data_IF_628727500938
#
_entry.id   IF_628727500938
#
_cell.length_a   1.000
_cell.length_b   1.000
_cell.length_c   1.000
_cell.angle_alpha   90.00
_cell.angle_beta   90.00
_cell.angle_gamma   90.00
#
_symmetry.space_group_name_H-M   'P 1'
#
loop_
_entity.id
_entity.type
_entity.pdbx_description
1 polymer ?
#
# COMPACT_ATOMS: atom_id res chain seq x y z
N UNK A 1 -7.49 -3.91 10.25
CA UNK A 1 -7.54 -4.26 9.01
C UNK A 1 -9.07 -4.77 8.71
N UNK A 2 -9.28 -4.49 7.44
CA UNK A 2 -11.07 -4.65 7.36
C UNK A 2 -11.03 -6.08 6.41
N UNK A 3 -11.85 -6.98 6.98
CA UNK A 3 -12.15 -8.55 5.99
C UNK A 3 -13.97 -8.33 5.74
N UNK A 4 -14.24 -8.22 4.31
CA UNK A 4 -15.60 -8.08 4.13
C UNK A 4 -15.84 -9.48 3.98
N UNK A 5 -16.79 -10.24 3.84
CA UNK A 5 -17.48 -11.36 3.35
C UNK A 5 -18.72 -10.82 3.26
N UNK A 6 -18.85 -11.43 1.78
CA UNK A 6 -20.49 -11.49 1.56
C UNK A 6 -21.33 -13.03 1.30
N UNK A 7 -22.35 -12.74 2.19
CA UNK A 7 -23.35 -14.03 2.18
C UNK A 7 -23.84 -13.87 1.69
N UNK A 8 -24.50 -14.60 0.25
CA UNK A 8 -25.52 -14.83 -0.25
C UNK A 8 -26.52 -15.68 -0.01
N UNK A 9 -27.34 -15.75 0.18
CA UNK A 9 -28.93 -16.96 0.82
C UNK A 9 -29.95 -16.60 -0.29
N UNK A 10 -30.55 -17.86 -0.72
CA UNK A 10 -31.14 -18.38 -1.78
C UNK A 10 -32.44 -18.72 -1.60
N UNK A 11 -33.74 -18.44 -1.47
CA UNK A 11 -34.50 -19.13 -0.92
C UNK A 11 -34.90 -20.63 -1.73
N UNK A 12 -36.09 -21.34 -1.39
CA UNK A 12 -36.44 -22.50 -2.59
C UNK A 12 -37.21 -21.70 -3.50
N UNK A 13 -37.41 -20.86 -3.66
CA UNK A 13 -38.29 -19.67 -5.10
C UNK A 13 -37.52 -19.28 -5.75
N UNK A 14 -36.24 -18.94 -5.27
CA UNK A 14 -34.54 -18.52 -6.10
C UNK A 14 -34.52 -16.71 -5.73
N UNK A 15 -35.49 -16.06 -4.66
CA UNK A 15 -35.42 -15.15 -4.52
C UNK A 15 -34.02 -14.86 -3.42
N UNK A 16 -32.70 -13.68 -3.91
CA UNK A 16 -31.90 -14.03 -3.41
C UNK A 16 -31.71 -12.62 -2.21
N UNK A 17 -30.52 -12.94 -1.27
CA UNK A 17 -30.36 -12.02 -0.19
C UNK A 17 -28.62 -11.98 0.01
N UNK A 18 -28.46 -10.52 0.22
CA UNK A 18 -27.00 -10.45 0.30
C UNK A 18 -26.83 -10.07 2.17
N UNK A 19 -25.99 -10.46 2.66
CA UNK A 19 -25.37 -9.93 3.73
C UNK A 19 -23.88 -9.68 3.85
N UNK A 20 -23.47 -8.68 4.20
CA UNK A 20 -21.73 -7.89 4.01
C UNK A 20 -21.31 -8.72 5.41
N UNK A 21 -21.16 -9.05 6.36
CA UNK A 21 -20.04 -9.39 7.53
C UNK A 21 -18.73 -8.32 7.13
N UNK A 22 -18.63 -7.49 7.90
CA UNK A 22 -17.42 -6.86 7.77
C UNK A 22 -16.37 -7.31 9.34
N UNK A 23 -15.32 -8.03 9.45
CA UNK A 23 -14.86 -8.65 10.57
C UNK A 23 -13.48 -7.32 10.44
N UNK A 24 -13.57 -6.60 11.79
CA UNK A 24 -12.45 -5.50 11.99
C UNK A 24 -11.23 -6.69 13.16
N UNK A 25 -10.15 -6.93 12.12
CA UNK A 25 -9.28 -7.06 12.57
C UNK A 25 -8.00 -6.27 12.93
N UNK A 26 -7.57 -5.98 14.52
CA UNK A 26 -7.07 -4.35 14.75
C UNK A 26 -5.69 -4.97 14.51
N UNK A 27 -4.79 -4.47 14.32
CA UNK A 27 -3.49 -4.34 13.63
C UNK A 27 -2.49 -4.03 14.93
N UNK A 28 -2.76 -3.64 16.05
CA UNK A 28 -2.46 -3.51 17.41
C UNK A 28 -1.96 -4.66 17.93
N UNK A 29 -2.11 -5.91 18.01
CA UNK A 29 -1.31 -6.94 18.54
C UNK A 29 0.26 -7.26 17.65
N UNK A 30 0.17 -6.95 16.59
CA UNK A 30 1.24 -7.06 15.10
C UNK A 30 2.67 -5.63 16.11
N UNK A 31 1.91 -4.82 16.13
CA UNK A 31 2.80 -3.56 16.60
C UNK A 31 3.56 -4.27 17.77
N UNK A 32 2.40 -4.88 18.99
CA UNK A 32 3.60 -5.52 19.88
C UNK A 32 4.42 -6.63 19.97
N UNK A 33 3.63 -7.53 18.85
CA UNK A 33 4.77 -8.93 18.33
C UNK A 33 5.79 -8.35 17.72
N UNK A 34 5.96 -6.74 16.74
CA UNK A 34 7.48 -6.33 16.53
C UNK A 34 8.03 -5.70 17.11
N UNK A 35 7.70 -5.12 18.63
CA UNK A 35 8.16 -4.41 19.37
C UNK A 35 8.75 -5.66 20.45
N UNK A 36 8.21 -6.78 20.67
CA UNK A 36 8.60 -7.80 21.65
C UNK A 36 10.00 -8.50 20.81
N UNK A 37 10.07 -8.45 20.27
CA UNK A 37 11.27 -9.06 19.06
C UNK A 37 12.51 -9.05 20.11
N UNK A 38 13.22 -9.73 20.43
CA UNK A 38 14.57 -10.10 20.34
C UNK A 38 15.49 -10.29 19.10
N UNK A 39 15.90 -9.36 18.94
CA UNK A 39 16.88 -9.74 17.51
C UNK A 39 18.09 -9.96 18.32
N UNK A 40 18.53 -9.67 18.94
CA UNK A 40 20.46 -9.75 19.56
C UNK A 40 20.49 -11.42 20.81
N UNK A 41 19.39 -11.95 20.68
CA UNK A 41 19.10 -13.15 21.62
C UNK A 41 19.83 -12.54 22.66
N UNK A 42 19.73 -11.45 23.68
CA UNK A 42 20.22 -11.21 24.74
C UNK A 42 18.72 -11.52 25.66
N UNK A 43 17.91 -11.75 25.54
CA UNK A 43 16.35 -12.16 25.94
C UNK A 43 15.49 -10.69 26.67
N UNK A 44 15.87 -9.37 25.63
CA UNK A 44 15.22 -8.47 25.92
C UNK A 44 14.80 -7.79 24.54
N UNK A 45 13.66 -7.31 24.59
CA UNK A 45 13.19 -7.01 23.65
C UNK A 45 13.74 -5.58 23.11
N UNK A 46 13.89 -5.51 21.79
CA UNK A 46 14.90 -4.51 21.13
C UNK A 46 14.01 -3.44 20.35
N UNK A 47 14.40 -2.12 21.10
CA UNK A 47 13.62 -0.85 20.77
C UNK A 47 13.72 -0.85 19.55
N UNK A 48 12.63 -0.49 18.81
CA UNK A 48 12.70 0.10 17.08
C UNK A 48 13.15 1.60 17.18
N UNK A 49 14.07 1.71 16.55
CA UNK A 49 15.29 3.33 16.59
C UNK A 49 14.96 3.31 14.85
N UNK A 50 14.24 4.92 14.76
CA UNK A 50 14.24 5.58 13.70
C UNK A 50 15.11 6.87 13.60
N UNK A 51 15.59 7.26 12.81
CA UNK A 51 17.08 8.11 12.40
C UNK A 51 18.35 8.05 13.11
N UNK A 52 19.43 8.34 13.13
CA UNK A 52 20.65 8.43 13.30
C UNK A 52 21.08 9.64 14.76
N UNK A 53 21.96 9.16 15.54
CA UNK A 53 23.06 10.29 15.84
C UNK A 53 21.76 10.83 17.09
N UNK A 54 22.15 12.44 16.77
CA UNK A 54 21.12 13.28 17.69
C UNK A 54 19.74 13.24 17.06
N UNK A 55 19.16 12.79 16.20
CA UNK A 55 17.89 13.16 15.43
C UNK A 55 17.38 11.33 15.70
N UNK A 56 16.73 11.24 16.37
CA UNK A 56 16.23 9.97 16.68
C UNK A 56 14.87 9.75 17.92
N UNK A 57 14.09 8.41 16.93
CA UNK A 57 12.57 8.48 17.73
C UNK A 57 12.83 6.64 18.38
N UNK A 58 13.29 6.69 19.56
CA UNK A 58 13.16 5.31 19.89
C UNK A 58 11.67 4.81 20.44
N UNK A 59 11.38 3.76 20.06
CA UNK A 59 10.21 3.32 20.31
C UNK A 59 10.23 1.77 21.50
N UNK A 60 9.97 1.76 23.04
CA UNK A 60 9.98 0.56 23.27
C UNK A 60 8.74 -0.24 23.27
N UNK A 61 8.88 -1.40 23.80
CA UNK A 61 7.66 -2.63 24.13
C UNK A 61 5.93 -2.16 24.00
N UNK A 62 6.01 -1.19 25.30
CA UNK A 62 4.97 -0.33 25.71
C UNK A 62 4.13 0.53 24.32
N UNK A 63 5.13 0.48 23.48
CA UNK A 63 4.68 1.94 22.61
C UNK A 63 4.31 1.84 21.45
N UNK A 64 3.44 0.16 21.61
CA UNK A 64 2.43 -0.12 19.87
C UNK A 64 1.59 0.61 20.06
N UNK A 65 -0.11 0.86 21.09
CA UNK A 65 -0.69 1.98 20.70
C UNK A 65 -0.53 3.07 20.34
N UNK A 66 0.87 3.45 20.49
CA UNK A 66 1.32 4.90 19.92
C UNK A 66 1.40 4.73 18.75
N UNK A 67 2.27 3.64 18.06
CA UNK A 67 2.40 3.71 16.73
C UNK A 67 0.59 3.18 15.91
N UNK A 68 0.04 2.28 16.83
CA UNK A 68 -0.79 2.34 15.93
C UNK A 68 -2.11 3.80 15.73
N UNK A 69 -2.08 4.68 16.53
CA UNK A 69 -2.69 5.72 16.82
C UNK A 69 -1.97 6.84 15.84
N UNK A 70 -0.76 6.52 15.86
CA UNK A 70 -0.24 7.52 14.60
C UNK A 70 0.32 6.93 13.21
N UNK A 71 -0.18 5.94 12.95
CA UNK A 71 -0.31 5.47 11.58
C UNK A 71 -1.96 5.41 10.59
N UNK A 72 -2.02 5.45 9.46
CA UNK A 72 -1.39 5.97 8.67
C UNK A 72 -0.94 7.12 8.64
N UNK A 73 0.17 7.93 8.09
CA UNK A 73 0.46 9.12 8.14
C UNK A 73 -0.67 10.23 7.61
N UNK A 74 -0.27 11.39 7.52
CA UNK A 74 -1.06 12.54 6.94
C UNK A 74 -0.88 13.09 5.62
N UNK A 75 0.19 12.89 5.52
CA UNK A 75 0.57 13.16 4.05
C UNK A 75 1.23 14.52 4.07
N UNK A 76 2.29 14.94 5.10
CA UNK A 76 2.76 16.20 5.15
C UNK A 76 3.98 16.31 4.30
N UNK A 77 4.48 17.06 4.67
CA UNK A 77 6.07 17.08 3.68
C UNK A 77 7.24 16.00 4.52
N UNK A 78 8.04 15.17 3.70
CA UNK A 78 9.36 14.77 4.32
C UNK A 78 10.04 15.14 4.81
N UNK A 79 10.58 15.34 5.98
CA UNK A 79 11.89 15.67 6.78
C UNK A 79 12.48 15.29 7.33
N UNK A 80 13.65 15.39 8.13
CA UNK A 80 14.69 14.67 8.90
C UNK A 80 14.06 15.39 10.32
N UNK A 81 14.29 14.36 10.85
CA UNK A 81 13.66 14.52 12.45
C UNK A 81 14.20 15.62 12.64
N UNK A 82 13.81 16.41 13.52
CA UNK A 82 14.35 17.27 14.80
C UNK A 82 15.46 16.97 15.64
N UNK A 83 16.11 17.83 16.12
CA UNK A 83 17.66 17.92 16.35
C UNK A 83 17.14 17.52 18.09
N UNK A 84 16.73 15.91 18.22
CA UNK A 84 16.96 15.52 19.80
C UNK A 84 16.78 13.91 19.98
N UNK A 85 16.83 13.27 20.61
CA UNK A 85 16.79 12.19 20.97
C UNK A 85 15.38 12.16 21.71
N UNK A 86 14.37 11.41 20.78
CA UNK A 86 13.18 11.21 21.93
C UNK A 86 13.05 9.49 22.14
N UNK A 87 12.23 9.39 23.27
CA UNK A 87 12.38 7.93 23.35
C UNK A 87 10.43 7.99 23.91
N UNK A 88 10.01 6.78 23.60
CA UNK A 88 8.39 6.46 23.31
C UNK A 88 8.14 5.12 24.40
N UNK A 89 7.63 5.21 25.26
CA UNK A 89 7.75 3.79 26.20
C UNK A 89 6.13 3.43 26.34
N UNK A 90 5.33 3.87 25.61
CA UNK A 90 3.56 3.57 25.81
C UNK A 90 2.48 4.93 26.82
N UNK A 91 3.19 5.36 27.65
CA UNK A 91 2.43 5.94 29.00
C UNK A 91 2.21 7.14 28.11
N UNK A 92 2.09 7.75 27.35
CA UNK A 92 1.07 9.16 26.94
C UNK A 92 1.56 9.04 25.91
N UNK A 93 2.12 8.51 24.68
CA UNK A 93 2.18 8.52 23.26
C UNK A 93 3.60 10.35 23.14
N UNK A 94 3.76 10.45 24.07
CA UNK A 94 4.84 12.21 23.83
C UNK A 94 5.96 11.51 22.51
N UNK A 95 5.88 11.79 21.80
CA UNK A 95 6.89 11.33 20.90
C UNK A 95 7.77 13.13 20.75
N UNK A 96 6.94 14.14 20.77
CA UNK A 96 8.07 15.04 20.53
C UNK A 96 8.12 15.19 18.87
N UNK A 97 7.70 14.59 18.09
CA UNK A 97 7.46 14.41 16.84
C UNK A 97 6.21 15.16 16.22
N UNK A 98 5.97 16.11 14.86
CA UNK A 98 5.19 16.51 14.56
C UNK A 98 3.83 15.88 14.13
N UNK A 99 2.75 15.59 15.09
CA UNK A 99 1.53 14.73 14.27
C UNK A 99 0.36 15.89 14.22
N UNK A 100 -0.36 15.35 13.52
CA UNK A 100 -1.36 16.41 12.76
C UNK A 100 -2.55 16.59 13.33
N UNK A 101 -3.74 16.91 13.35
CA UNK A 101 -4.67 16.97 14.27
C UNK A 101 -5.35 15.96 14.65
N UNK A 102 -5.45 14.97 13.74
CA UNK A 102 -6.14 14.06 13.97
C UNK A 102 -5.05 13.25 14.96
N UNK A 103 -4.31 13.12 15.20
CA UNK A 103 -2.83 12.55 15.77
C UNK A 103 -1.87 11.87 15.10
N UNK A 104 -2.20 11.57 13.58
CA UNK A 104 -1.34 10.95 12.63
C UNK A 104 0.18 11.77 12.61
N UNK A 105 1.30 10.80 11.89
CA UNK A 105 2.51 11.18 11.74
C UNK A 105 2.13 12.37 10.53
N UNK A 106 2.55 13.69 10.70
CA UNK A 106 2.91 14.64 9.61
C UNK A 106 4.00 14.10 8.59
N UNK A 107 5.10 13.63 9.51
CA UNK A 107 6.50 13.43 8.10
C UNK A 107 6.49 12.07 7.74
N UNK A 108 5.86 12.45 6.36
CA UNK A 108 5.58 10.65 5.49
C UNK A 108 6.84 9.66 5.89
N UNK A 109 7.70 10.72 5.22
CA UNK A 109 9.06 9.49 5.17
C UNK A 109 9.33 8.99 6.73
N UNK A 110 8.94 9.46 7.91
CA UNK A 110 9.12 8.93 9.35
C UNK A 110 7.65 7.81 9.14
N UNK A 111 6.91 7.93 8.84
CA UNK A 111 5.57 6.89 8.40
C UNK A 111 5.79 5.90 8.09
N UNK A 112 6.92 6.12 7.11
CA UNK A 112 6.71 5.41 6.12
C UNK A 112 7.85 3.92 6.22
N UNK A 113 8.94 5.24 6.89
CA UNK A 113 10.22 3.90 7.34
C UNK A 113 9.80 3.42 8.65
N UNK A 114 8.31 3.88 9.59
CA UNK A 114 8.37 3.12 10.94
C UNK A 114 7.31 1.78 10.60
N UNK A 115 6.32 2.26 9.10
CA UNK A 115 5.70 1.11 8.86
C UNK A 115 6.32 -0.08 8.19
N UNK A 116 7.70 0.43 7.84
CA UNK A 116 8.18 -1.03 7.03
C UNK A 116 9.14 -1.26 8.36
N UNK A 117 9.66 -0.60 9.17
CA UNK A 117 10.58 -1.36 10.01
C UNK A 117 9.59 -2.39 10.91
N UNK A 118 8.72 -2.59 11.25
CA UNK A 118 7.56 -3.02 12.02
C UNK A 118 7.19 -4.67 10.83
N UNK A 119 7.43 -4.11 9.59
CA UNK A 119 6.96 -5.23 8.86
C UNK A 119 8.41 -6.41 8.85
N UNK A 120 9.59 -5.35 8.50
CA UNK A 120 11.10 -6.25 8.54
C UNK A 120 10.81 -6.91 9.65
N UNK A 121 10.53 -6.48 11.20
CA UNK A 121 10.47 -7.45 12.42
C UNK A 121 9.79 -8.66 12.38
N UNK A 122 8.66 -8.38 11.49
CA UNK A 122 7.22 -9.43 11.45
C UNK A 122 7.77 -10.37 10.35
N UNK A 123 8.62 -10.05 9.56
CA UNK A 123 9.13 -10.83 8.33
C UNK A 123 10.58 -10.26 8.14
N UNK A 124 11.48 -10.60 8.85
CA UNK A 124 12.57 -10.87 8.58
C UNK A 124 13.08 -10.94 7.29
N UNK A 125 12.61 -11.78 6.65
CA UNK A 125 12.92 -12.38 5.16
C UNK A 125 12.67 -11.45 3.92
N UNK A 126 11.64 -10.08 4.39
CA UNK A 126 11.71 -8.55 3.95
C UNK A 126 13.14 -8.31 3.89
N UNK A 127 13.29 -7.53 4.39
CA UNK A 127 14.77 -7.04 4.87
C UNK A 127 15.69 -7.56 3.76
N UNK A 128 16.00 -8.79 3.86
CA UNK A 128 16.78 -9.41 3.10
C UNK A 128 16.26 -8.99 1.11
N UNK A 129 14.80 -8.92 1.02
CA UNK A 129 14.44 -8.96 -0.12
C UNK A 129 14.78 -7.85 -0.89
N UNK A 130 16.09 -8.15 -2.36
CA UNK A 130 16.53 -7.52 -3.25
C UNK A 130 15.27 -6.18 -3.80
N UNK A 131 15.49 -4.97 -4.00
CA UNK A 131 14.94 -4.05 -4.58
C UNK A 131 14.40 -4.70 -5.58
N UNK A 132 15.25 -5.29 -6.50
CA UNK A 132 15.01 -5.63 -8.01
C UNK A 132 14.16 -6.82 -8.59
N UNK A 133 13.86 -7.42 -6.91
CA UNK A 133 13.24 -8.67 -6.82
C UNK A 133 11.55 -7.89 -6.68
N UNK A 134 11.04 -6.60 -6.24
CA UNK A 134 9.79 -6.04 -5.94
C UNK A 134 9.32 -5.26 -7.19
N UNK A 135 7.74 -5.53 -7.31
CA UNK A 135 6.85 -4.79 -8.02
C UNK A 135 6.86 -3.44 -7.72
N UNK A 136 8.01 -2.97 -7.49
CA UNK A 136 8.11 -1.37 -7.33
C UNK A 136 9.07 -0.74 -8.33
N UNK A 137 8.66 0.16 -8.94
CA UNK A 137 9.49 1.28 -9.60
C UNK A 137 10.00 2.46 -9.27
N UNK A 138 11.28 2.02 -8.65
CA UNK A 138 12.62 2.95 -7.70
C UNK A 138 12.89 3.80 -8.95
N UNK A 139 12.83 5.01 -8.30
CA UNK A 139 13.47 6.23 -9.05
C UNK A 139 15.42 6.09 -9.09
N UNK A 140 15.70 5.81 -10.34
CA UNK A 140 17.38 5.82 -10.72
C UNK A 140 18.26 6.46 -9.84
N UNK A 141 17.61 7.96 -9.19
CA UNK A 141 18.57 9.10 -7.73
C UNK A 141 18.82 8.59 -6.88
N UNK A 142 17.61 7.01 -6.61
CA UNK A 142 17.97 6.57 -5.09
C UNK A 142 19.01 5.19 -5.00
N UNK A 143 19.44 4.95 -6.31
CA UNK A 143 20.71 3.95 -6.61
C UNK A 143 22.07 4.70 -6.39
N UNK A 144 22.06 5.65 -7.01
CA UNK A 144 23.68 6.06 -6.37
C UNK A 144 23.80 6.51 -4.51
N UNK A 145 22.84 6.21 -3.67
CA UNK A 145 22.89 6.44 -2.60
C UNK A 145 22.96 4.64 -1.76
N UNK A 146 22.52 3.97 -2.59
CA UNK A 146 22.00 2.41 -2.14
C UNK A 146 23.40 1.92 -2.49
N UNK A 147 24.00 2.10 -3.72
CA UNK A 147 25.17 1.15 -3.93
C UNK A 147 25.01 -0.01 -5.00
N UNK A 148 25.43 -1.18 -5.30
CA UNK A 148 25.43 -2.32 -6.42
C UNK A 148 24.00 -3.16 -5.51
N UNK A 149 23.21 -3.62 -5.95
CA UNK A 149 21.66 -4.73 -5.87
C UNK A 149 21.47 -4.59 -4.47
N UNK A 150 20.98 -3.46 -3.99
CA UNK A 150 20.54 -2.58 -2.91
C UNK A 150 18.79 -3.98 -2.50
N UNK A 151 18.92 -4.47 -0.92
CA UNK A 151 18.03 -4.70 -0.57
C UNK A 151 16.76 -3.53 0.15
N UNK A 152 16.23 -3.85 0.93
CA UNK A 152 14.86 -3.23 1.93
C UNK A 152 15.58 -3.03 2.84
N UNK A 153 16.66 -3.84 3.41
CA UNK A 153 17.35 -3.12 4.45
C UNK A 153 18.21 -1.94 4.38
N UNK A 154 18.76 -2.06 2.84
CA UNK A 154 19.91 -1.07 2.56
C UNK A 154 18.54 0.39 2.26
N UNK A 155 17.65 0.13 1.56
CA UNK A 155 17.05 1.15 1.39
C UNK A 155 16.04 1.49 2.85
N UNK A 156 16.16 1.12 4.32
CA UNK A 156 15.52 1.61 5.24
C UNK A 156 16.96 1.81 5.96
N UNK A 157 17.77 1.48 5.92
CA UNK A 157 19.18 2.29 6.78
C UNK A 157 19.34 3.95 5.77
N UNK A 158 18.70 3.97 4.33
CA UNK A 158 19.34 5.24 3.20
C UNK A 158 17.85 5.56 4.61
N UNK A 159 17.27 5.37 4.60
CA UNK A 159 16.22 6.52 5.30
C UNK A 159 16.10 6.95 6.42
N UNK A 160 16.80 5.84 7.38
CA UNK A 160 17.42 6.46 8.91
C UNK A 160 18.54 7.03 8.98
N UNK A 161 19.18 7.59 8.30
CA UNK A 161 20.52 8.12 7.71
C UNK A 161 20.01 9.65 7.42
N UNK A 162 18.54 9.93 5.88
CA UNK A 162 17.94 10.86 5.98
C UNK A 162 17.31 11.69 7.04
N UNK A 163 16.78 10.93 7.82
CA UNK A 163 15.77 11.02 9.13
C UNK A 163 16.84 11.49 10.06
N UNK A 164 17.83 11.16 9.83
CA UNK A 164 19.16 11.56 11.40
C UNK A 164 19.70 12.49 10.60
N UNK A 165 19.66 13.53 9.83
CA UNK A 165 20.19 14.74 8.71
C UNK A 165 21.47 14.20 8.62
N UNK A 166 22.03 13.40 8.30
CA UNK A 166 23.15 12.82 8.37
C UNK A 166 23.53 12.55 6.95
N UNK A 167 22.69 12.66 5.49
CA UNK A 167 23.04 12.59 4.42
C UNK A 167 22.90 14.22 4.09
N UNK A 168 23.77 14.23 2.92
CA UNK A 168 23.00 15.64 1.82
C UNK A 168 21.89 15.91 1.76
N UNK A 169 21.63 17.09 0.97
CA UNK A 169 20.33 17.03 0.00
C UNK A 169 19.85 15.72 -0.79
N UNK A 170 19.36 14.66 0.40
CA UNK A 170 18.87 13.68 0.36
C UNK A 170 17.29 13.82 -0.64
N UNK A 171 17.04 13.48 -1.71
CA UNK A 171 15.59 13.31 -2.42
C UNK A 171 14.37 12.81 -1.15
N UNK A 172 13.75 13.07 -0.30
CA UNK A 172 13.07 12.80 0.73
C UNK A 172 11.90 12.35 -0.16
N UNK A 173 11.46 13.03 -0.90
CA UNK A 173 10.38 12.31 -1.66
C UNK A 173 10.55 11.23 -2.39
N UNK A 174 11.12 10.98 -3.40
CA UNK A 174 11.93 9.75 -4.03
C UNK A 174 12.04 8.52 -3.00
N UNK A 175 12.28 8.87 -1.87
CA UNK A 175 12.66 8.05 -0.75
C UNK A 175 11.20 7.64 0.03
N UNK A 176 10.36 8.49 -0.09
CA UNK A 176 9.32 8.27 0.34
C UNK A 176 8.38 7.34 -0.09
N UNK A 177 7.82 7.85 -1.33
CA UNK A 177 8.03 6.61 -2.76
C UNK A 177 8.08 5.86 -2.41
N UNK A 178 9.13 5.27 -2.64
CA UNK A 178 9.93 3.93 -2.39
C UNK A 178 9.79 3.23 -1.25
N UNK A 179 9.67 3.68 -0.11
CA UNK A 179 8.97 2.94 1.06
C UNK A 179 8.08 2.43 0.85
N UNK A 180 6.77 3.80 0.42
CA UNK A 180 5.57 3.33 0.27
C UNK A 180 5.25 2.41 -0.60
N UNK A 181 5.62 2.20 -1.77
CA UNK A 181 5.40 1.24 -2.79
C UNK A 181 5.87 0.20 -2.14
N UNK A 182 7.27 -0.47 -1.59
CA UNK A 182 7.58 -1.65 -0.33
C UNK A 182 6.08 -1.82 0.53
N UNK A 183 5.57 -0.88 1.07
CA UNK A 183 4.31 -0.77 2.41
C UNK A 183 2.79 -1.41 1.94
N UNK A 184 2.89 -1.04 0.56
CA UNK A 184 1.79 -1.01 -0.39
C UNK A 184 1.44 -2.84 -0.74
N UNK A 185 3.11 -3.17 -1.23
CA UNK A 185 2.94 -4.17 -1.61
C UNK A 185 2.86 -5.28 -0.55
N UNK A 186 3.14 -5.34 0.36
CA UNK A 186 3.65 -5.91 1.65
C UNK A 186 2.32 -5.45 2.87
N UNK A 187 0.89 -5.85 2.85
CA UNK A 187 0.14 -5.45 4.02
C UNK A 187 0.17 -6.02 5.29
N UNK A 188 0.17 -5.41 6.50
CA UNK A 188 0.73 -5.92 7.60
C UNK A 188 -0.13 -7.03 8.09
N UNK A 189 -1.47 -6.68 7.69
CA UNK A 189 -2.50 -7.96 7.78
C UNK A 189 -2.51 -8.51 6.59
N UNK A 190 -1.60 -9.27 5.80
CA UNK A 190 -1.62 -10.15 4.28
C UNK A 190 -3.68 -10.55 4.78
N UNK A 191 -3.37 -10.60 3.21
CA UNK A 191 -4.64 -11.27 2.65
C UNK A 191 -3.99 -12.73 3.57
N UNK A 192 -4.13 -13.45 4.57
CA UNK A 192 -4.34 -14.34 5.12
C UNK A 192 -5.48 -15.46 4.44
N UNK A 193 -4.95 -15.74 3.08
CA UNK A 193 -6.03 -17.03 2.87
C UNK A 193 -6.62 -17.85 3.51
N UNK A 194 -7.67 -17.09 3.94
CA UNK A 194 -8.49 -18.07 5.40
C UNK A 194 -8.59 -19.64 4.73
N UNK A 195 -7.83 -19.97 5.98
CA UNK A 195 -7.20 -21.72 5.42
C UNK A 195 -9.16 -22.16 5.05
N UNK A 196 -8.87 -22.53 3.46
CA UNK A 196 -9.82 -23.15 3.00
C UNK A 196 -10.32 -24.57 3.46
N UNK A 197 -11.12 -23.87 4.49
CA UNK A 197 -11.91 -25.46 5.19
C UNK A 197 -13.18 -25.71 3.55
N UNK A 198 -12.21 -26.92 3.18
CA UNK A 198 -12.31 -27.83 1.75
C UNK A 198 -13.59 -28.27 2.61
N UNK A 199 -15.04 -27.65 2.73
CA UNK A 199 -15.94 -28.60 2.66
C UNK A 199 -16.56 -29.49 1.40
N UNK A 200 -16.13 -30.75 1.69
CA UNK A 200 -16.33 -31.40 0.52
C UNK A 200 -18.16 -31.75 0.21
N UNK A 201 -18.09 -30.44 -0.86
CA UNK A 201 -19.46 -30.48 -1.18
C UNK A 201 -19.25 -29.57 -2.33
N UNK A 202 -19.73 -30.38 -3.52
CA UNK A 202 -19.65 -30.46 -5.20
C UNK A 202 -19.62 -28.82 -5.15
N UNK A 203 -18.94 -27.84 -5.24
CA UNK A 203 -18.76 -26.19 -6.19
C UNK A 203 -19.86 -26.44 -7.52
N UNK A 204 -20.62 -25.69 -7.51
CA UNK A 204 -21.10 -25.05 -8.47
C UNK A 204 -20.16 -23.82 -8.98
N UNK A 205 -19.93 -23.67 -10.22
CA UNK A 205 -18.86 -22.70 -10.86
C UNK A 205 -18.77 -21.46 -10.26
N UNK A 206 -17.92 -21.07 -9.20
CA UNK A 206 -17.89 -19.59 -8.31
C UNK A 206 -18.33 -18.42 -9.52
N UNK A 207 -18.76 -17.49 -9.39
CA UNK A 207 -18.73 -16.48 -10.34
C UNK A 207 -17.11 -15.91 -10.44
N UNK A 208 -16.91 -15.39 -11.36
CA UNK A 208 -15.91 -15.09 -11.84
C UNK A 208 -15.35 -13.55 -10.85
N UNK A 209 -14.61 -13.59 -9.67
CA UNK A 209 -14.17 -12.03 -9.25
C UNK A 209 -13.73 -10.80 -10.25
N UNK A 210 -15.29 -10.56 -10.43
CA UNK A 210 -15.40 -9.61 -11.65
C UNK A 210 -15.16 -8.02 -11.43
N UNK A 211 -13.37 -7.89 -11.95
CA UNK A 211 -12.80 -6.48 -11.81
C UNK A 211 -12.24 -6.17 -13.12
N UNK A 212 -12.15 -4.88 -12.92
CA UNK A 212 -11.59 -3.88 -14.72
C UNK A 212 -10.22 -4.79 -14.57
N UNK A 213 -10.26 -5.23 -16.44
CA UNK A 213 -8.59 -5.94 -16.58
C UNK A 213 -8.33 -4.94 -17.51
N UNK A 214 -7.31 -4.65 -17.73
CA UNK A 214 -6.70 -4.19 -19.19
C UNK A 214 -5.40 -4.85 -19.87
N UNK A 215 -6.21 -5.02 -21.18
CA UNK A 215 -5.29 -5.69 -22.18
C UNK A 215 -5.39 -5.73 -23.36
N UNK A 216 -4.22 -6.17 -24.03
CA UNK A 216 -2.92 -6.47 -23.77
C UNK A 216 -1.80 -5.38 -22.54
N UNK A 217 -1.05 -5.34 -21.66
CA UNK A 217 -0.17 -4.54 -21.45
C UNK A 217 1.05 -4.81 -21.03
N UNK A 218 2.15 -4.43 -21.63
CA UNK A 218 1.86 -2.58 -22.35
C UNK A 218 1.04 -2.52 -24.18
N UNK A 219 0.41 -1.80 -24.35
CA UNK A 219 -0.58 -1.91 -25.40
C UNK A 219 0.00 -0.83 -26.29
N UNK A 220 0.14 -0.75 -27.34
CA UNK A 220 0.60 0.03 -28.76
C UNK A 220 -0.48 1.05 -29.05
N UNK A 221 -1.30 0.23 -29.80
CA UNK A 221 -2.35 0.75 -30.70
C UNK A 221 -3.82 1.06 -30.16
N UNK A 222 -4.86 -0.35 -29.49
CA UNK A 222 -5.55 -0.42 -28.34
C UNK A 222 -5.20 -0.85 -27.50
N UNK A 223 -6.01 -1.13 -26.08
CA UNK A 223 -6.00 -1.69 -25.18
C UNK A 223 -7.31 -2.25 -25.27
N UNK A 224 -7.97 -3.15 -24.77
CA UNK A 224 -9.43 -3.81 -23.82
C UNK A 224 -9.35 -3.69 -23.02
N UNK A 225 -10.37 -2.98 -22.57
CA UNK A 225 -10.76 -3.20 -20.69
C UNK A 225 -12.10 -4.70 -20.86
N UNK A 226 -12.13 -5.42 -19.91
CA UNK A 226 -13.18 -6.39 -19.69
C UNK A 226 -13.48 -5.78 -18.56
N UNK A 227 -15.15 -5.64 -18.78
CA UNK A 227 -16.13 -5.08 -17.57
C UNK A 227 -17.08 -5.60 -17.17
N UNK A 228 -17.22 -7.43 -17.84
CA UNK A 228 -18.16 -8.45 -17.97
C UNK A 228 -19.04 -8.73 -16.52
N UNK A 229 -18.09 -7.89 -15.38
CA UNK A 229 -18.51 -7.61 -14.23
C UNK A 229 -19.76 -6.69 -14.16
N UNK A 230 -19.82 -5.97 -14.68
CA UNK A 230 -20.60 -4.39 -14.34
C UNK A 230 -21.96 -4.53 -15.65
N UNK A 231 -21.48 -5.30 -16.48
CA UNK A 231 -22.78 -5.75 -18.22
C UNK A 231 -24.15 -4.93 -17.72
N UNK A 232 -24.41 -4.16 -18.28
CA UNK A 232 -25.90 -3.64 -18.06
C UNK A 232 -25.60 -2.23 -17.53
N UNK A 233 -24.98 -1.97 -16.92
CA UNK A 233 -24.93 -0.78 -15.65
C UNK A 233 -24.66 0.81 -16.31
N UNK A 234 -25.00 1.60 -16.00
CA UNK A 234 -24.29 3.14 -16.93
C UNK A 234 -23.27 3.15 -16.25
N UNK A 235 -22.08 3.54 -16.92
CA UNK A 235 -21.21 3.94 -16.37
C UNK A 235 -20.13 4.95 -17.32
N UNK A 236 -19.02 5.57 -16.38
CA UNK A 236 -17.95 6.49 -17.22
C UNK A 236 -16.43 5.90 -16.46
N UNK A 237 -15.75 5.54 -17.81
CA UNK A 237 -14.36 5.39 -17.40
C UNK A 237 -13.58 6.91 -17.81
N UNK A 238 -12.70 6.90 -16.83
CA UNK A 238 -11.69 8.36 -16.87
C UNK A 238 -10.08 7.68 -17.23
N UNK A 239 -9.52 8.44 -17.90
CA UNK A 239 -8.67 7.88 -17.80
C UNK A 239 -7.20 8.90 -17.97
N UNK A 240 -6.43 9.11 -16.73
CA UNK A 240 -5.39 9.73 -16.32
C UNK A 240 -3.91 9.51 -16.34
N UNK A 241 -2.78 10.70 -16.75
CA UNK A 241 -1.54 10.24 -17.03
C UNK A 241 -1.48 10.41 -15.26
N UNK A 242 0.08 10.25 -15.51
CA UNK A 242 0.77 10.06 -13.76
C UNK A 242 0.61 11.12 -13.03
N UNK A 243 0.49 12.87 -13.95
CA UNK A 243 0.96 14.18 -13.56
C UNK A 243 -1.26 13.72 -12.74
N UNK A 244 -1.90 13.26 -13.12
CA UNK A 244 -3.08 13.26 -12.61
C UNK A 244 -4.08 14.10 -13.55
N UNK A 245 -3.25 14.57 -15.21
CA UNK A 245 -4.49 14.93 -15.31
C UNK A 245 -5.50 14.16 -16.41
N UNK A 246 -6.49 14.25 -16.73
CA UNK A 246 -7.75 13.91 -17.47
C UNK A 246 -7.05 14.00 -19.04
N UNK A 247 -6.69 12.54 -19.55
CA UNK A 247 -6.67 12.11 -20.93
C UNK A 247 -7.65 11.97 -21.80
N UNK A 248 -8.55 11.56 -21.54
CA UNK A 248 -10.07 10.77 -21.74
C UNK A 248 -11.04 10.48 -20.90
N UNK A 249 -12.29 10.72 -21.33
CA UNK A 249 -13.47 10.58 -20.21
C UNK A 249 -14.34 9.98 -21.28
N UNK A 250 -14.90 8.74 -21.18
CA UNK A 250 -16.04 7.53 -22.03
C UNK A 250 -17.23 7.61 -20.92
N UNK A 251 -18.27 8.55 -21.55
CA UNK A 251 -20.28 7.79 -20.84
C UNK A 251 -20.22 6.81 -21.37
N UNK A 252 -20.96 5.57 -20.97
CA UNK A 252 -21.72 4.87 -21.23
C UNK A 252 -22.92 4.83 -20.88
N UNK A 253 -24.32 4.38 -21.52
CA UNK A 253 -25.59 4.01 -21.15
C UNK A 253 -25.55 3.00 -20.16
N UNK A 254 -25.05 2.30 -20.80
CA UNK A 254 -24.78 0.47 -20.26
C UNK A 254 -23.41 -0.14 -21.15
N UNK A 255 -23.09 -0.46 -20.51
CA UNK A 255 -21.99 -1.42 -20.37
C UNK A 255 -21.94 -2.57 -21.11
N UNK A 256 -21.18 -3.25 -22.16
CA UNK A 256 -21.71 -4.03 -23.12
C UNK A 256 -20.82 -5.62 -22.72
N UNK A 257 -21.66 -6.22 -22.91
CA UNK A 257 -21.16 -7.99 -22.40
C UNK A 257 -19.86 -8.46 -22.80
N UNK A 258 -19.06 -7.63 -23.86
CA UNK A 258 -18.23 -7.93 -24.15
C UNK A 258 -16.69 -7.25 -23.91
N UNK A 259 -15.30 -7.25 -24.25
CA UNK A 259 -14.98 -6.01 -23.80
C UNK A 259 -14.42 -4.85 -24.66
N UNK A 260 -14.39 -3.82 -24.15
CA UNK A 260 -14.89 -3.12 -24.76
C UNK A 260 -13.17 -2.44 -25.07
N UNK A 261 -12.85 -2.45 -26.50
CA UNK A 261 -11.61 -1.44 -26.81
C UNK A 261 -11.44 0.04 -27.00
N UNK A 262 -10.23 0.52 -26.71
CA UNK A 262 -9.89 1.80 -26.28
C UNK A 262 -8.59 1.99 -27.42
N UNK A 263 -9.00 3.25 -28.20
CA UNK A 263 -7.50 3.05 -29.55
C UNK A 263 -6.93 4.30 -28.76
N UNK A 264 -5.49 4.33 -28.44
CA UNK A 264 -4.51 5.05 -27.91
C UNK A 264 -3.91 5.84 -28.71
N UNK A 265 -4.33 6.10 -30.15
CA UNK A 265 -4.08 6.78 -30.66
C UNK A 265 -3.13 8.50 -30.89
N UNK A 266 -3.89 9.17 -29.62
CA UNK A 266 -3.60 10.09 -28.73
C UNK A 266 -2.90 10.27 -27.92
N UNK A 267 -2.31 9.02 -27.15
CA UNK A 267 -1.57 8.69 -26.10
C UNK A 267 -0.21 8.62 -26.37
N UNK A 268 0.84 9.15 -25.26
CA UNK A 268 1.89 9.53 -25.74
C UNK A 268 2.56 8.08 -25.03
N UNK A 269 3.83 7.87 -25.04
CA UNK A 269 5.04 6.74 -24.49
C UNK A 269 4.19 6.90 -22.74
N UNK A 270 3.69 6.36 -21.63
CA UNK A 270 3.87 6.37 -20.62
C UNK A 270 2.97 5.47 -20.13
N UNK A 271 2.96 5.34 -18.48
CA UNK A 271 1.93 5.02 -17.69
C UNK A 271 0.71 5.78 -17.43
N UNK A 272 -0.74 5.07 -17.26
CA UNK A 272 -1.71 5.94 -17.20
C UNK A 272 -2.64 5.04 -16.00
N UNK A 273 -3.83 6.02 -15.52
CA UNK A 273 -4.73 5.59 -14.33
C UNK A 273 -5.96 5.36 -15.50
N UNK A 274 -6.57 4.41 -15.39
CA UNK A 274 -8.34 3.74 -15.68
C UNK A 274 -8.77 3.99 -14.48
N UNK A 275 -10.15 4.75 -14.36
CA UNK A 275 -10.76 4.53 -13.47
C UNK A 275 -12.37 4.48 -13.79
N UNK A 276 -12.94 3.61 -13.23
CA UNK A 276 -14.32 3.07 -13.87
C UNK A 276 -14.83 3.39 -12.57
N UNK A 277 -16.13 4.71 -13.08
CA UNK A 277 -17.58 4.63 -12.27
C UNK A 277 -18.47 4.39 -13.18
N UNK A 278 -19.45 3.82 -11.65
CA UNK A 278 -20.50 2.82 -12.31
C UNK A 278 -21.78 3.09 -10.86
N UNK A 279 -22.59 4.00 -12.12
CA UNK A 279 -23.90 4.77 -11.02
C UNK A 279 -23.41 5.97 -10.55
N UNK A 280 -22.49 6.50 -10.57
CA UNK A 280 -21.35 8.01 -10.07
C UNK A 280 -20.67 7.41 -8.86
N UNK A 281 -20.45 6.04 -8.71
CA UNK A 281 -19.51 6.08 -7.93
C UNK A 281 -18.49 5.32 -8.51
N UNK A 282 -17.13 5.41 -8.07
CA UNK A 282 -16.12 5.01 -7.82
C UNK A 282 -15.52 3.43 -7.63
N UNK A 283 -15.72 2.49 -8.67
CA UNK A 283 -15.98 1.22 -7.88
C UNK A 283 -14.54 0.40 -8.04
N UNK A 284 -13.66 1.05 -9.13
CA UNK A 284 -12.71 0.37 -9.78
C UNK A 284 -11.74 1.35 -10.13
N UNK A 285 -9.96 1.29 -9.96
CA UNK A 285 -9.15 1.37 -11.07
C UNK A 285 -8.02 0.55 -11.09
N UNK A 286 -7.65 0.63 -12.72
CA UNK A 286 -6.96 -0.04 -13.60
C UNK A 286 -5.17 0.82 -13.83
N UNK A 287 -4.43 0.04 -14.03
CA UNK A 287 -3.18 0.68 -14.33
C UNK A 287 -2.57 0.08 -16.26
N UNK A 288 -2.41 0.94 -16.86
CA UNK A 288 -1.83 0.28 -18.31
C UNK A 288 -0.44 1.07 -18.57
N UNK A 289 0.01 0.53 -19.49
CA UNK A 289 1.32 0.98 -20.17
C UNK A 289 1.11 1.19 -21.42
N UNK A 290 1.65 2.56 -22.39
CA UNK A 290 1.39 2.83 -23.62
C UNK A 290 2.88 2.33 -23.92
N UNK A 291 2.63 1.77 -25.22
CA UNK A 291 4.36 1.85 -26.04
C UNK A 291 3.84 1.47 -27.67
N UNK A 292 4.64 2.86 -28.29
CA UNK A 292 4.74 3.04 -29.50
C UNK A 292 6.05 3.06 -29.99
#
# INVERSE_FOLDING_TARGET
>A
CIIERTFTATDARGNRSACIQVITKSAAGLFEDALSTDLDGDGLNDPIVLGYSRNTLTILDGGADCIFSWLPGSGGSPASLPRAQRVVDGSNCRSGIQLSADGKINNPLLAEALLLTVKIRLDPQLGNTRLSNLDCAFHPALSQFLGNNPSVNNLLRLANLALGNILGPVPFGLLTDALHCINEGHALCGDEQAPRIAFAGGSPAGPATGGLAIYPNPASNSAHFNLAAFSGQPAVIRIYSLQGQLVEERRMAEIPDGPLEWRLENYSNGLYLAVLFVEGQQVQTGRFVVER
#
